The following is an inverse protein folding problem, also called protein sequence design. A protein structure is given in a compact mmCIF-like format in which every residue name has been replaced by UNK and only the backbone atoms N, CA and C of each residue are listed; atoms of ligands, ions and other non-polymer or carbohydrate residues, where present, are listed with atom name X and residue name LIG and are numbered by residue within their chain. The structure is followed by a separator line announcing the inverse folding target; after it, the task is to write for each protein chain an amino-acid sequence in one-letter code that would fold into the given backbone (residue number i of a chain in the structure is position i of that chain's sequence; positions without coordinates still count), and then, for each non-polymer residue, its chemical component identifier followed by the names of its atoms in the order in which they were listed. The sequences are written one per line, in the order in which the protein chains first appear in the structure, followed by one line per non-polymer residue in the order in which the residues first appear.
data_IF_539875425284
#
_entry.id   IF_539875425284
#
_cell.length_a   1.000
_cell.length_b   1.000
_cell.length_c   1.000
_cell.angle_alpha   90.00
_cell.angle_beta   90.00
_cell.angle_gamma   90.00
#
_symmetry.space_group_name_H-M   'P 1'
#
loop_
_entity.id
_entity.type
_entity.pdbx_description
1 polymer ?
#
# COMPACT_ATOMS: atom_id res chain seq x y z
N UNK A 1 17.40 22.38 -5.29
CA UNK A 1 16.10 22.53 -4.97
C UNK A 1 15.71 21.87 -3.87
N UNK A 2 15.23 22.65 -2.67
CA UNK A 2 13.58 21.97 -1.78
C UNK A 2 12.62 21.85 -2.21
N UNK A 3 12.46 20.53 -2.87
CA UNK A 3 11.00 20.27 -3.31
C UNK A 3 9.70 20.90 -2.52
N UNK A 4 8.90 21.95 -3.11
CA UNK A 4 7.87 22.48 -1.96
C UNK A 4 6.99 21.00 -1.98
N UNK A 5 6.54 21.09 -0.52
CA UNK A 5 5.94 19.86 -0.29
C UNK A 5 4.50 19.51 -1.04
N UNK A 6 4.68 18.20 -1.96
CA UNK A 6 3.68 17.92 -2.60
C UNK A 6 2.62 18.23 -2.53
N UNK A 7 1.40 18.28 -2.73
CA UNK A 7 -0.08 18.25 -2.31
C UNK A 7 -0.43 16.73 -1.67
N UNK A 8 -0.26 16.45 -0.26
CA UNK A 8 -0.86 15.04 0.29
C UNK A 8 -1.70 14.66 -0.86
N UNK A 9 -1.64 13.58 -1.18
CA UNK A 9 -2.78 12.77 -1.29
C UNK A 9 -3.60 11.98 -0.63
N UNK A 10 -4.73 12.36 -0.32
CA UNK A 10 -5.80 12.21 0.50
C UNK A 10 -6.80 11.80 -0.07
N UNK A 11 -7.62 10.08 0.28
CA UNK A 11 -8.41 9.62 -0.10
C UNK A 11 -9.73 10.72 0.17
N UNK A 12 -9.83 11.74 -0.88
CA UNK A 12 -10.62 12.49 -0.87
C UNK A 12 -12.03 11.92 -0.22
N UNK A 13 -12.84 12.32 1.29
CA UNK A 13 -13.77 12.08 1.66
C UNK A 13 -14.90 12.10 0.40
N UNK A 14 -14.97 10.92 0.28
CA UNK A 14 -15.77 10.68 -1.16
C UNK A 14 -15.53 11.30 -2.33
N UNK A 15 -14.40 10.60 -3.18
CA UNK A 15 -14.81 10.11 -4.15
C UNK A 15 -15.68 10.13 -4.91
N UNK A 16 -16.80 10.70 -5.91
CA UNK A 16 -18.13 10.09 -5.59
C UNK A 16 -18.36 8.84 -7.13
N UNK A 17 -18.14 8.01 -5.72
CA UNK A 17 -18.64 6.63 -6.52
C UNK A 17 -19.67 6.67 -7.74
N UNK A 18 -19.41 7.07 -8.37
CA UNK A 18 -20.30 7.05 -9.90
C UNK A 18 -19.77 5.59 -10.68
N UNK A 19 -20.42 4.68 -9.69
CA UNK A 19 -19.28 3.30 -10.46
C UNK A 19 -19.30 2.36 -9.60
N UNK A 20 -19.58 1.05 -10.21
CA UNK A 20 -19.34 -0.14 -9.59
C UNK A 20 -18.35 -1.01 -10.29
N UNK A 21 -17.49 -1.60 -10.05
CA UNK A 21 -16.50 -2.60 -10.89
C UNK A 21 -17.33 -3.47 -11.92
N UNK A 22 -16.97 -3.34 -13.15
CA UNK A 22 -17.89 -4.32 -14.18
C UNK A 22 -17.33 -5.30 -13.75
N UNK A 23 -18.01 -6.05 -14.47
CA UNK A 23 -18.10 -8.25 -13.84
C UNK A 23 -17.66 -8.63 -15.27
N UNK A 24 -17.48 -8.06 -16.27
CA UNK A 24 -16.98 -8.59 -17.57
C UNK A 24 -15.33 -8.42 -17.97
N UNK A 25 -14.52 -8.06 -16.39
CA UNK A 25 -13.15 -8.30 -16.22
C UNK A 25 -12.19 -9.50 -17.58
N UNK A 26 -11.19 -8.97 -18.24
CA UNK A 26 -10.57 -9.74 -18.82
C UNK A 26 -9.93 -10.74 -17.73
N UNK A 27 -9.36 -9.86 -16.84
CA UNK A 27 -8.57 -10.97 -15.90
C UNK A 27 -9.65 -10.67 -14.28
N UNK A 28 -9.68 -11.60 -13.82
CA UNK A 28 -10.91 -11.38 -12.20
C UNK A 28 -9.94 -11.92 -11.06
N UNK A 29 -8.59 -12.07 -11.08
CA UNK A 29 -7.63 -12.38 -9.94
C UNK A 29 -6.18 -11.89 -9.95
N UNK A 30 -6.07 -10.67 -8.90
CA UNK A 30 -4.81 -9.92 -9.22
C UNK A 30 -3.84 -10.96 -8.99
N UNK A 31 -4.09 -12.11 -8.16
CA UNK A 31 -2.98 -12.99 -7.33
C UNK A 31 -2.56 -13.96 -8.69
N UNK A 32 -3.44 -14.39 -9.57
CA UNK A 32 -3.32 -15.23 -10.74
C UNK A 32 -2.58 -14.69 -12.15
N UNK A 33 -2.43 -12.85 -11.54
CA UNK A 33 -2.06 -12.35 -12.76
C UNK A 33 -0.37 -12.17 -12.91
N UNK A 34 0.06 -12.62 -13.49
CA UNK A 34 1.39 -13.13 -14.41
C UNK A 34 1.67 -11.61 -14.58
N UNK A 35 3.02 -11.21 -13.23
CA UNK A 35 3.85 -9.79 -13.78
C UNK A 35 4.28 -9.93 -15.02
N UNK A 36 4.78 -8.79 -16.05
CA UNK A 36 6.18 -8.99 -17.00
C UNK A 36 7.48 -9.37 -16.12
N UNK A 37 8.51 -9.86 -16.90
CA UNK A 37 9.59 -10.13 -16.27
C UNK A 37 10.23 -8.96 -15.82
N UNK A 38 9.93 -7.73 -16.39
CA UNK A 38 10.49 -6.46 -16.44
C UNK A 38 10.40 -5.97 -15.41
N UNK A 39 9.31 -6.17 -15.02
CA UNK A 39 7.55 -5.65 -13.83
C UNK A 39 7.66 -6.11 -12.40
N UNK A 40 8.37 -7.95 -12.47
CA UNK A 40 8.58 -8.73 -11.60
C UNK A 40 9.40 -8.22 -10.59
N UNK A 41 10.70 -7.28 -10.83
CA UNK A 41 11.63 -6.52 -9.71
C UNK A 41 11.02 -5.50 -8.91
N UNK A 42 9.62 -4.43 -9.50
CA UNK A 42 8.69 -3.85 -8.10
C UNK A 42 8.08 -4.83 -6.89
N UNK A 43 7.40 -5.93 -7.80
CA UNK A 43 6.93 -7.39 -6.93
C UNK A 43 8.10 -7.31 -5.81
N UNK A 44 9.02 -7.78 -6.57
CA UNK A 44 10.06 -8.33 -5.62
C UNK A 44 10.46 -7.49 -4.48
N UNK A 45 11.11 -6.14 -4.73
CA UNK A 45 11.47 -5.20 -3.53
C UNK A 45 10.13 -5.27 -3.22
N UNK A 46 9.19 -4.96 -3.04
CA UNK A 46 7.94 -4.83 -2.69
C UNK A 46 7.56 -6.27 -1.46
N UNK A 47 7.90 -7.03 -2.07
CA UNK A 47 7.67 -8.65 -0.63
C UNK A 47 8.96 -8.44 -0.29
N UNK A 48 10.05 -8.12 -0.44
CA UNK A 48 11.12 -8.39 0.68
C UNK A 48 11.26 -7.15 1.37
N UNK A 49 10.64 -5.96 1.11
CA UNK A 49 10.33 -4.68 1.88
C UNK A 49 9.42 -5.02 3.45
N UNK A 50 8.32 -5.90 2.65
CA UNK A 50 6.87 -5.98 3.45
C UNK A 50 7.42 -7.28 4.71
N UNK A 51 8.18 -8.49 3.80
CA UNK A 51 8.11 -9.53 4.78
C UNK A 51 9.76 -9.42 5.71
N UNK A 52 10.12 -8.23 5.68
CA UNK A 52 11.69 -8.05 6.97
C UNK A 52 10.98 -8.12 8.59
N UNK A 53 11.99 -8.38 8.93
CA UNK A 53 11.72 -8.62 10.23
C UNK A 53 13.41 -8.11 11.04
N UNK A 54 13.01 -8.04 12.46
CA UNK A 54 14.38 -7.51 13.18
C UNK A 54 15.28 -9.11 12.75
N UNK A 55 15.12 -10.06 12.60
CA UNK A 55 15.77 -11.33 12.58
C UNK A 55 16.19 -11.40 11.37
N UNK A 56 15.68 -11.46 9.83
CA UNK A 56 15.99 -11.26 8.49
C UNK A 56 16.95 -10.15 8.10
N UNK A 57 16.58 -8.88 8.47
CA UNK A 57 16.84 -7.64 8.45
C UNK A 57 18.21 -7.64 7.47
N UNK A 58 19.44 -8.30 7.74
CA UNK A 58 20.73 -8.50 6.99
C UNK A 58 20.66 -8.87 6.13
N UNK A 59 19.54 -10.26 5.87
CA UNK A 59 19.29 -11.23 4.52
C UNK A 59 18.77 -10.20 3.66
N UNK A 60 17.36 -9.12 3.73
CA UNK A 60 16.65 -8.55 3.57
C UNK A 60 17.81 -7.46 2.52
N UNK A 61 18.30 -6.82 3.74
CA UNK A 61 19.25 -5.73 3.22
C UNK A 61 20.36 -6.59 1.83
N UNK A 62 20.45 -7.56 2.24
CA UNK A 62 21.98 -8.51 0.96
C UNK A 62 21.16 -8.66 -0.11
N UNK A 63 19.61 -8.78 0.00
CA UNK A 63 18.69 -8.92 -1.60
C UNK A 63 18.46 -7.73 -2.20
N UNK A 64 17.79 -6.62 -1.34
CA UNK A 64 18.28 -5.30 -2.09
C UNK A 64 19.12 -4.95 -2.70
N UNK A 65 20.71 -5.12 -1.99
CA UNK A 65 21.43 -5.02 -2.73
C UNK A 65 22.30 -5.24 -3.90
N UNK A 66 21.33 -6.16 -3.58
CA UNK A 66 21.93 -7.17 -5.14
C UNK A 66 21.07 -7.01 -6.31
N UNK A 67 20.04 -6.17 -5.86
CA UNK A 67 19.15 -5.73 -6.51
C UNK A 67 19.32 -4.05 -7.23
N UNK A 68 19.95 -3.35 -6.62
CA UNK A 68 20.49 -2.31 -6.59
C UNK A 68 21.58 -2.26 -7.05
N UNK A 69 22.48 -3.52 -7.11
CA UNK A 69 23.85 -3.47 -8.12
C UNK A 69 23.42 -3.31 -9.65
N UNK A 70 22.23 -4.33 -10.20
CA UNK A 70 21.36 -4.24 -11.12
C UNK A 70 21.16 -3.30 -11.85
N UNK A 71 20.77 -2.40 -11.17
CA UNK A 71 20.06 -0.73 -11.41
C UNK A 71 20.39 -0.17 -10.30
N UNK A 72 21.12 0.76 -10.31
CA UNK A 72 21.23 1.72 -9.15
C UNK A 72 20.25 2.68 -8.84
N UNK A 73 18.86 3.14 -10.17
CA UNK A 73 17.87 3.79 -9.75
C UNK A 73 17.02 3.32 -8.71
N UNK A 74 16.93 1.65 -8.63
CA UNK A 74 16.06 1.54 -7.86
C UNK A 74 16.15 1.48 -6.30
N UNK A 75 16.95 2.08 -6.08
CA UNK A 75 17.50 2.77 -4.33
C UNK A 75 16.50 3.90 -4.29
N UNK A 76 15.65 4.52 -5.05
CA UNK A 76 14.93 5.53 -5.07
C UNK A 76 13.38 5.23 -4.80
N UNK A 77 13.22 4.03 -5.79
CA UNK A 77 12.33 3.03 -5.61
C UNK A 77 11.83 2.59 -4.38
N UNK A 78 12.92 1.59 -3.87
CA UNK A 78 12.92 1.26 -1.97
C UNK A 78 12.47 2.17 -1.07
N UNK A 79 13.44 3.30 -1.43
CA UNK A 79 12.58 4.34 -0.29
C UNK A 79 11.67 4.79 -0.24
N UNK A 80 11.25 5.13 -1.32
CA UNK A 80 9.83 4.97 -1.68
C UNK A 80 8.72 4.40 -0.86
N UNK A 81 8.88 2.80 -1.40
CA UNK A 81 8.12 1.99 -0.73
C UNK A 81 8.17 1.66 0.99
N UNK A 82 9.28 1.96 1.01
CA UNK A 82 9.64 2.02 2.99
C UNK A 82 9.02 3.04 3.45
N UNK A 83 8.93 4.43 2.97
CA UNK A 83 8.31 5.13 3.53
C UNK A 83 6.95 4.90 2.99
N UNK A 84 6.08 4.46 2.26
CA UNK A 84 4.65 3.90 2.64
C UNK A 84 4.68 3.05 3.43
N UNK A 85 5.33 1.97 3.70
CA UNK A 85 5.55 1.08 5.00
C UNK A 85 4.98 1.43 6.39
N UNK A 86 6.16 2.36 6.40
CA UNK A 86 6.03 2.95 7.67
C UNK A 86 5.27 3.68 8.09
N UNK A 87 4.66 4.30 7.05
CA UNK A 87 3.49 5.44 7.16
C UNK A 87 1.90 4.28 7.10
N UNK A 88 1.78 3.37 6.62
CA UNK A 88 0.36 2.73 6.19
C UNK A 88 0.74 2.04 7.55
N UNK A 89 2.03 1.93 8.32
CA UNK A 89 2.07 0.85 9.49
C UNK A 89 1.92 1.19 10.81
N UNK A 90 2.15 2.80 10.73
CA UNK A 90 2.26 4.19 11.86
C UNK A 90 3.29 3.50 12.66
N UNK A 91 4.48 2.56 12.25
CA UNK A 91 5.46 2.01 12.95
C UNK A 91 6.55 3.35 12.68
N UNK A 92 6.53 4.41 13.13
CA UNK A 92 7.96 5.06 12.77
C UNK A 92 9.28 4.24 12.45
N UNK A 93 9.70 3.13 13.60
CA UNK A 93 10.75 2.73 13.37
C UNK A 93 10.90 1.09 13.01
N UNK A 94 9.36 0.85 12.31
CA UNK A 94 10.16 -0.92 12.24
C UNK A 94 10.57 -0.90 10.55
N UNK A 95 11.27 0.26 10.19
CA UNK A 95 12.21 0.09 8.72
C UNK A 95 13.18 1.30 8.83
N UNK A 96 13.75 1.69 10.54
CA UNK A 96 14.80 2.37 10.60
C UNK A 96 15.87 1.71 10.05
N UNK A 97 16.08 0.64 10.38
CA UNK A 97 17.20 0.08 10.08
C UNK A 97 17.50 -0.37 9.52
N UNK A 98 16.73 -0.47 8.54
CA UNK A 98 16.63 -1.30 6.48
C UNK A 98 16.93 0.36 6.28
N UNK A 99 16.62 1.29 6.70
CA UNK A 99 16.66 2.59 5.65
C UNK A 99 18.03 3.11 6.03
N UNK A 100 18.61 2.47 6.93
CA UNK A 100 20.01 2.89 7.68
C UNK A 100 21.02 2.48 6.92
N UNK A 101 20.79 0.96 6.58
CA UNK A 101 21.57 -0.12 5.71
C UNK A 101 21.82 0.43 4.38
N UNK A 102 20.60 0.67 4.15
CA UNK A 102 20.42 1.53 2.43
C UNK A 102 21.02 2.53 2.28
N UNK A 103 21.25 3.58 3.18
CA UNK A 103 21.90 4.78 3.34
C UNK A 103 23.62 4.80 3.38
N UNK A 104 24.06 3.54 3.52
CA UNK A 104 25.46 3.16 2.97
C UNK A 104 25.56 2.83 1.99
N UNK A 105 24.82 2.71 1.07
CA UNK A 105 24.88 2.64 -0.44
C UNK A 105 24.99 3.92 -1.27
N UNK A 106 23.21 4.69 -0.86
CA UNK A 106 23.15 5.84 -1.48
C UNK A 106 22.26 6.58 -0.44
N UNK A 107 22.95 7.76 0.16
CA UNK A 107 21.89 8.60 1.30
C UNK A 107 19.85 8.95 0.13
N UNK A 108 18.83 8.69 0.79
CA UNK A 108 17.97 9.39 0.38
C UNK A 108 18.07 11.15 -0.39
N UNK A 109 17.67 11.26 -1.75
CA UNK A 109 18.13 12.19 -2.13
C UNK A 109 17.05 13.18 -1.85
N UNK A 110 15.58 13.19 -1.06
CA UNK A 110 14.41 13.95 -1.17
C UNK A 110 14.08 12.74 0.73
N UNK A 111 12.75 14.10 1.14
CA UNK A 111 12.37 13.54 2.35
C UNK A 111 10.55 13.22 2.15
N UNK A 112 10.65 11.80 2.13
CA UNK A 112 9.53 10.97 1.99
C UNK A 112 8.48 11.71 2.65
N UNK A 113 7.73 12.61 2.76
CA UNK A 113 6.64 13.05 3.16
C UNK A 113 5.20 12.03 2.31
N UNK A 114 5.13 10.88 2.55
CA UNK A 114 3.78 10.71 2.36
C UNK A 114 2.85 10.56 3.32
N UNK A 115 1.94 11.31 2.89
CA UNK A 115 0.54 11.48 4.13
C UNK A 115 -0.01 10.09 2.67
N UNK A 116 -0.26 9.08 2.87
CA UNK A 116 -1.54 8.51 3.01
C UNK A 116 -2.66 8.85 3.09
N UNK A 117 -3.35 8.08 2.36
CA UNK A 117 -5.06 8.36 2.47
C UNK A 117 -5.60 8.57 3.27
N UNK A 118 -5.43 8.48 4.58
CA UNK A 118 -5.99 7.58 5.91
C UNK A 118 -5.79 8.40 7.08
N UNK A 119 -5.40 9.77 6.89
CA UNK A 119 -4.98 11.22 7.67
C UNK A 119 -5.87 10.99 8.88
N UNK A 120 -7.02 10.99 9.28
CA UNK A 120 -7.67 11.58 9.74
C UNK A 120 -8.19 9.77 10.60
N UNK A 121 -7.63 8.97 10.94
CA UNK A 121 -8.69 7.87 11.37
C UNK A 121 -7.41 6.66 11.57
N UNK A 122 -5.72 6.81 12.07
CA UNK A 122 -5.35 5.65 12.08
C UNK A 122 -5.31 5.64 13.34
N UNK A 123 -5.61 4.45 14.09
CA UNK A 123 -5.52 4.17 15.80
C UNK A 123 -3.37 4.92 16.15
N UNK A 124 -4.37 4.81 17.58
CA UNK A 124 -2.40 5.94 17.46
C UNK A 124 -1.26 4.52 17.85
N UNK A 125 0.37 4.83 17.71
CA UNK A 125 1.22 3.69 17.54
C UNK A 125 1.25 3.14 19.07
N UNK A 126 0.72 3.96 20.13
CA UNK A 126 0.93 3.75 21.33
C UNK A 126 -0.22 1.99 21.75
N UNK A 127 -1.35 2.24 20.65
CA UNK A 127 -2.42 1.06 20.92
C UNK A 127 -1.26 0.03 20.05
N UNK A 128 -1.35 -0.02 18.72
CA UNK A 128 -0.74 -1.06 17.68
C UNK A 128 0.64 -1.56 18.78
N UNK A 129 1.38 -1.09 19.17
CA UNK A 129 2.46 -1.21 20.27
C UNK A 129 1.91 -2.59 21.15
N UNK A 130 0.86 -1.82 22.11
CA UNK A 130 0.02 -3.13 23.28
C UNK A 130 -0.27 -3.74 22.76
N UNK A 131 -0.54 -3.74 21.56
CA UNK A 131 -1.37 -5.33 21.13
C UNK A 131 -0.74 -5.62 20.46
N UNK A 132 0.45 -5.63 20.20
CA UNK A 132 1.64 -6.65 19.28
C UNK A 132 1.71 -8.01 19.53
N UNK A 133 2.03 -8.69 18.79
CA UNK A 133 2.03 -9.78 18.79
C UNK A 133 0.69 -10.70 19.35
N UNK A 134 -0.50 -9.77 19.18
CA UNK A 134 -1.63 -10.57 19.43
C UNK A 134 -1.93 -11.31 21.03
N UNK A 135 -1.18 -10.78 21.79
CA UNK A 135 -1.15 -11.30 23.20
C UNK A 135 -2.65 -11.07 23.63
N UNK A 136 -3.62 -11.29 24.60
CA UNK A 136 -4.78 -11.96 24.71
C UNK A 136 -4.55 -11.16 26.34
N UNK A 137 -3.89 -11.37 27.27
CA UNK A 137 -3.30 -10.26 28.55
C UNK A 137 -3.26 -8.80 28.29
N UNK A 138 -3.06 -8.33 27.09
CA UNK A 138 -3.10 -6.93 27.23
C UNK A 138 -4.62 -6.73 26.81
N UNK A 139 -5.03 -6.95 26.61
CA UNK A 139 -6.43 -7.22 26.06
C UNK A 139 -7.10 -6.68 27.56
N UNK A 140 -7.16 -8.39 28.61
CA UNK A 140 -7.28 -8.26 29.70
C UNK A 140 -7.22 -7.04 30.43
N UNK A 141 -5.70 -6.12 30.39
CA UNK A 141 -5.69 -4.87 31.08
C UNK A 141 -6.32 -4.07 30.67
N UNK A 142 -6.48 -3.65 29.44
CA UNK A 142 -7.08 -2.47 28.76
C UNK A 142 -9.08 -2.41 29.18
N UNK A 143 -9.06 -4.10 28.98
CA UNK A 143 -10.36 -3.77 30.17
C UNK A 143 -10.85 -2.94 31.28
N UNK A 144 -10.00 -3.36 31.95
CA UNK A 144 -9.83 -2.72 33.46
C UNK A 144 -9.46 -1.25 33.26
N UNK A 145 -9.07 -0.85 32.35
CA UNK A 145 -8.27 0.65 32.75
C UNK A 145 -9.51 1.38 31.74
N UNK A 146 -10.52 2.31 32.25
CA UNK A 146 -11.24 3.11 31.69
C UNK A 146 -10.88 3.89 30.63
N UNK A 147 -9.51 4.27 31.16
CA UNK A 147 -8.65 5.78 29.93
C UNK A 147 -8.81 4.93 28.49
N UNK A 148 -8.28 3.72 28.56
CA UNK A 148 -8.10 2.94 27.17
C UNK A 148 -9.11 2.78 26.68
N UNK A 149 -10.97 2.50 27.08
CA UNK A 149 -11.57 2.11 25.97
C UNK A 149 -12.48 2.81 25.04
N UNK A 150 -11.94 4.16 25.21
CA UNK A 150 -12.32 5.18 24.15
C UNK A 150 -11.07 4.70 22.68
N UNK A 151 -10.08 4.31 22.29
CA UNK A 151 -9.32 3.97 21.46
C UNK A 151 -9.72 2.98 20.30
N UNK A 152 -9.32 3.35 19.14
CA UNK A 152 -10.00 2.48 18.18
C UNK A 152 -9.19 0.78 18.02
N UNK A 153 -9.69 0.23 19.00
CA UNK A 153 -8.59 -1.32 19.13
C UNK A 153 -9.46 -2.43 18.49
N UNK A 154 -10.23 -2.30 17.93
CA UNK A 154 -10.99 -2.96 17.09
C UNK A 154 -10.55 -2.72 15.46
N UNK A 155 -10.29 -1.63 15.44
CA UNK A 155 -8.75 -1.08 13.98
C UNK A 155 -7.96 -1.39 14.36
N UNK A 156 -6.92 -1.46 15.51
CA UNK A 156 -6.13 -1.71 15.33
C UNK A 156 -5.44 -3.06 14.86
N UNK A 157 -6.27 -3.98 15.72
CA UNK A 157 -6.79 -5.55 15.44
C UNK A 157 -6.76 -5.14 14.42
N UNK A 158 -7.62 -5.16 13.33
CA UNK A 158 -7.58 -5.43 12.11
C UNK A 158 -6.57 -5.11 11.47
N UNK A 159 -5.68 -3.68 11.38
CA UNK A 159 -4.58 -3.74 11.09
C UNK A 159 -3.54 -4.18 11.00
N UNK A 160 -3.26 -4.23 12.23
CA UNK A 160 -2.16 -5.43 12.82
C UNK A 160 -2.57 -7.33 11.98
N UNK A 161 -3.53 -7.00 12.33
CA UNK A 161 -3.62 -8.66 12.33
C UNK A 161 -4.01 -9.66 13.54
N UNK A 162 -4.12 -8.41 14.52
CA UNK A 162 -4.53 -9.57 15.69
C UNK A 162 -6.00 -9.89 16.62
N UNK A 163 -6.12 -11.30 15.57
CA UNK A 163 -7.02 -11.96 15.91
C UNK A 163 -7.55 -12.27 16.98
N UNK A 164 -6.93 -12.81 17.89
CA UNK A 164 -6.94 -12.74 19.19
C UNK A 164 -7.35 -12.08 20.04
N UNK A 165 -6.65 -10.69 20.02
CA UNK A 165 -6.94 -9.47 20.90
C UNK A 165 -8.39 -8.93 20.06
N UNK A 166 -9.30 -9.33 18.49
CA UNK A 166 -10.14 -8.85 18.22
C UNK A 166 -11.56 -9.57 18.37
N UNK A 167 -11.68 -11.18 18.97
CA UNK A 167 -11.90 -11.85 18.99
C UNK A 167 -12.64 -11.20 20.65
N UNK A 168 -11.57 -11.38 21.67
CA UNK A 168 -11.72 -11.09 22.88
C UNK A 168 -12.33 -9.56 23.04
N UNK A 169 -12.14 -9.14 22.03
CA UNK A 169 -12.79 -7.62 21.91
C UNK A 169 -14.48 -7.66 21.81
N UNK A 170 -14.54 -7.92 20.60
CA UNK A 170 -15.79 -8.76 20.07
C UNK A 170 -17.18 -9.06 21.22
N UNK A 171 -16.17 -10.08 21.89
CA UNK A 171 -16.92 -11.18 22.96
C UNK A 171 -17.53 -10.61 24.13
N UNK A 172 -16.57 -9.29 24.46
CA UNK A 172 -16.73 -8.13 25.45
C UNK A 172 -17.28 -7.29 24.94
N UNK A 173 -18.27 -7.22 24.21
CA UNK A 173 -19.11 -6.40 23.87
C UNK A 173 -18.86 -4.98 23.40
N UNK A 174 -17.76 -5.09 22.59
CA UNK A 174 -17.07 -3.68 21.77
C UNK A 174 -18.31 -3.39 20.33
N UNK A 175 -18.49 -2.51 20.35
CA UNK A 175 -19.62 -2.04 19.25
C UNK A 175 -18.03 -2.16 18.05
N UNK A 176 -18.81 -2.67 16.64
CA UNK A 176 -18.07 -2.82 15.47
C UNK A 176 -18.20 -0.90 15.10
N UNK A 177 -16.89 -0.18 14.57
CA UNK A 177 -17.25 0.66 13.94
C UNK A 177 -17.28 0.56 12.24
N UNK A 178 -18.36 1.64 12.32
CA UNK A 178 -18.64 2.04 10.59
C UNK A 178 -17.36 1.30 9.63
N UNK A 179 -16.25 1.89 9.93
CA UNK A 179 -15.27 1.82 8.85
C UNK A 179 -14.51 0.64 9.11
N UNK A 180 -14.85 0.03 9.91
CA UNK A 180 -14.14 -1.33 10.66
C UNK A 180 -13.40 -2.45 8.85
N UNK A 181 -14.29 -2.43 8.23
CA UNK A 181 -14.57 -3.29 7.21
C UNK A 181 -12.92 -2.28 6.21
N UNK A 182 -12.85 -1.74 6.55
CA UNK A 182 -11.89 -0.64 5.68
C UNK A 182 -10.62 -0.87 6.32
N UNK A 183 -10.54 -1.38 7.45
CA UNK A 183 -9.36 -1.26 8.19
C UNK A 183 -9.18 -2.86 7.94
N UNK A 184 -9.94 -3.90 7.88
CA UNK A 184 -8.87 -5.18 7.65
C UNK A 184 -9.26 -5.29 6.35
N UNK A 185 -9.61 -4.92 5.72
CA UNK A 185 -9.34 -4.72 3.90
C UNK A 185 -7.48 -4.59 3.86
N UNK A 186 -7.64 -3.63 4.09
CA UNK A 186 -5.80 -2.94 4.67
C UNK A 186 -5.26 -4.04 5.25
N UNK A 187 -5.76 -4.42 6.31
CA UNK A 187 -4.60 -5.42 7.40
C UNK A 187 -4.80 -6.78 6.91
N UNK A 188 -5.48 -7.38 5.56
CA UNK A 188 -5.11 -8.13 5.09
C UNK A 188 -5.39 -9.44 5.73
N UNK A 189 -5.97 -9.41 6.73
CA UNK A 189 -5.91 -10.77 7.33
C UNK A 189 -7.30 -11.26 6.99
N UNK A 190 -7.58 -12.84 5.97
CA UNK A 190 -8.65 -13.30 5.75
C UNK A 190 -9.48 -14.22 6.84
N UNK A 191 -8.89 -14.50 7.90
CA UNK A 191 -9.38 -14.84 8.94
C UNK A 191 -10.32 -13.86 9.77
N UNK A 192 -10.11 -12.29 9.92
CA UNK A 192 -10.56 -11.26 10.51
C UNK A 192 -11.45 -11.03 9.73
N UNK A 193 -11.29 -11.01 8.14
CA UNK A 193 -12.85 -10.70 7.06
C UNK A 193 -13.61 -11.46 7.56
N UNK A 194 -13.36 -12.80 7.74
CA UNK A 194 -14.73 -14.06 7.98
C UNK A 194 -15.26 -13.90 9.61
N UNK A 195 -14.29 -13.09 10.28
CA UNK A 195 -15.23 -12.93 11.63
C UNK A 195 -15.96 -11.46 11.73
N UNK A 196 -15.23 -10.71 10.58
CA UNK A 196 -16.58 -9.40 10.81
C UNK A 196 -17.72 -9.73 9.87
N UNK A 197 -17.71 -10.60 8.90
CA UNK A 197 -18.55 -11.45 8.16
C UNK A 197 -19.91 -12.12 9.11
N UNK A 198 -19.09 -12.61 9.88
CA UNK A 198 -20.46 -13.90 10.57
C UNK A 198 -20.83 -12.75 11.70
N UNK A 199 -20.37 -11.49 11.69
CA UNK A 199 -20.88 -10.19 12.47
C UNK A 199 -21.42 -9.34 11.96
N UNK A 200 -21.89 -9.69 10.93
CA UNK A 200 -22.75 -8.80 9.67
C UNK A 200 -22.16 -7.54 9.08
N UNK A 201 -20.85 -7.49 9.05
CA UNK A 201 -20.01 -6.31 8.45
C UNK A 201 -19.68 -6.70 6.94
N UNK A 202 -20.30 -5.73 6.31
CA UNK A 202 -20.29 -5.61 4.47
C UNK A 202 -19.20 -5.19 4.28
N UNK A 203 -18.22 -5.63 3.25
CA UNK A 203 -17.24 -5.10 2.51
C UNK A 203 -17.59 -4.44 1.26
N UNK A 204 -18.71 -4.25 0.88
CA UNK A 204 -18.50 -3.36 -0.36
C UNK A 204 -17.91 -1.50 -0.44
N UNK A 205 -17.58 -1.44 -1.49
CA UNK A 205 -16.28 -0.63 -1.47
C UNK A 205 -15.24 -0.27 -0.77
N UNK A 206 -15.16 -1.66 -0.67
CA UNK A 206 -13.46 -1.81 0.28
C UNK A 206 -12.27 -2.35 -0.96
N UNK A 207 -12.34 -2.80 -2.10
CA UNK A 207 -11.20 -2.88 -2.77
C UNK A 207 -10.05 -2.11 -3.30
N UNK A 208 -10.26 -0.74 -3.47
CA UNK A 208 -9.42 0.14 -2.94
C UNK A 208 -8.64 0.04 -1.58
N UNK A 209 -9.20 -0.41 -0.66
CA UNK A 209 -8.50 -0.79 0.84
C UNK A 209 -7.35 -2.04 0.53
N UNK A 210 -7.94 -3.15 0.00
CA UNK A 210 -6.94 -4.35 -0.38
C UNK A 210 -6.56 -4.05 -1.28
N UNK A 211 -6.46 -3.17 -2.19
CA UNK A 211 -4.95 -2.79 -3.07
C UNK A 211 -4.42 -1.86 -2.34
N UNK A 212 -4.74 -0.62 -1.75
CA UNK A 212 -3.60 0.25 -0.32
C UNK A 212 -3.14 -1.06 0.25
N UNK A 213 -3.53 -1.78 1.10
CA UNK A 213 -2.92 -3.09 1.72
C UNK A 213 -2.30 -3.73 1.13
N UNK A 214 -1.32 -3.57 -0.37
CA UNK A 214 -1.39 -5.23 -1.21
C UNK A 214 -1.57 -6.20 -0.71
N UNK A 215 -3.33 -6.22 -0.48
CA UNK A 215 -4.03 -7.86 -0.04
C UNK A 215 -4.35 -8.50 -0.98
N UNK A 216 -3.62 -8.76 -2.29
CA UNK A 216 -4.16 -9.25 -3.35
C UNK A 216 -5.41 -10.59 -3.26
N UNK A 217 -4.80 -11.43 -2.18
CA UNK A 217 -6.14 -12.28 -2.02
C UNK A 217 -7.39 -11.70 -1.25
N UNK A 218 -7.46 -11.03 -0.47
CA UNK A 218 -8.46 -10.05 0.06
C UNK A 218 -9.35 -9.18 -1.64
N UNK A 219 -8.20 -8.56 -2.04
CA UNK A 219 -8.76 -7.61 -3.34
C UNK A 219 -9.48 -9.32 -3.87
N UNK A 220 -9.08 -10.55 -4.78
CA UNK A 220 -9.76 -11.25 -5.24
C UNK A 220 -11.24 -11.78 -4.70
N UNK A 221 -10.55 -12.25 -3.30
CA UNK A 221 -12.00 -12.43 -2.91
C UNK A 221 -13.13 -11.17 -2.44
N UNK A 222 -12.98 -10.48 -2.25
CA UNK A 222 -13.42 -8.77 -2.66
C UNK A 222 -14.47 -8.63 -3.81
N UNK A 223 -14.14 -8.91 -5.10
CA UNK A 223 -14.58 -8.99 -6.50
C UNK A 223 -15.13 -9.79 -6.60
N UNK A 224 -15.06 -11.20 -5.91
CA UNK A 224 -15.91 -12.11 -6.29
C UNK A 224 -17.17 -12.44 -5.48
N UNK A 225 -17.77 -11.53 -4.13
CA UNK A 225 -18.20 -11.75 -3.51
C UNK A 225 -19.06 -10.33 -3.09
N UNK A 226 -18.70 -9.42 -3.17
CA UNK A 226 -19.14 -8.12 -3.08
C UNK A 226 -19.47 -7.08 -4.30
N UNK A 227 -19.95 -6.04 -4.22
CA UNK A 227 -19.74 -4.99 -5.03
C UNK A 227 -18.78 -4.06 -4.89
N UNK A 228 -18.09 -4.00 -5.72
CA UNK A 228 -16.68 -3.22 -5.53
C UNK A 228 -16.78 -1.95 -6.27
N UNK A 229 -16.18 -1.18 -5.88
CA UNK A 229 -15.88 0.38 -6.57
C UNK A 229 -14.62 -0.06 -7.93
N UNK A 230 -15.03 1.05 -8.83
CA UNK A 230 -13.92 1.00 -10.19
C UNK A 230 -12.19 1.20 -9.38
N UNK A 231 -11.59 0.30 -10.07
CA UNK A 231 -10.19 0.24 -9.19
C UNK A 231 -9.48 1.38 -10.35
N UNK A 232 -8.62 2.12 -9.39
CA UNK A 232 -8.13 3.61 -10.59
C UNK A 232 -6.85 2.99 -10.84
N UNK A 233 -6.13 3.22 -11.43
CA UNK A 233 -4.53 2.55 -11.49
C UNK A 233 -3.81 3.70 -11.29
N UNK A 234 -4.07 5.06 -11.54
CA UNK A 234 -3.08 6.06 -10.94
C UNK A 234 -3.07 6.03 -9.07
N UNK A 235 -3.94 5.58 -8.36
CA UNK A 235 -3.92 5.16 -6.86
C UNK A 235 -2.98 3.84 -6.68
N UNK A 236 -3.41 2.95 -7.56
CA UNK A 236 -2.61 1.76 -7.56
C UNK A 236 -0.89 1.85 -7.61
N UNK A 237 -0.69 3.31 -8.35
CA UNK A 237 0.84 3.76 -8.52
C UNK A 237 1.15 4.71 -7.23
N UNK A 238 0.14 5.27 -6.52
CA UNK A 238 -0.01 5.96 -5.37
C UNK A 238 0.78 5.21 -4.27
N UNK A 239 -0.18 3.69 -4.15
CA UNK A 239 0.52 2.94 -3.43
C UNK A 239 2.00 2.20 -3.35
N UNK A 240 2.51 2.41 -4.76
CA UNK A 240 3.03 1.32 -4.58
C UNK A 240 3.38 0.18 -5.49
N UNK A 241 1.85 -0.62 -5.62
CA UNK A 241 1.23 -1.80 -6.00
C UNK A 241 1.06 -1.98 -7.63
N UNK A 242 2.47 -2.18 -7.81
CA UNK A 242 2.99 -2.55 -8.88
C UNK A 242 1.53 -3.70 -10.04
N UNK A 243 1.34 -4.44 -9.11
CA UNK A 243 0.51 -5.62 -9.75
C UNK A 243 -0.98 -5.16 -9.62
N UNK A 244 -1.44 -4.49 -8.58
CA UNK A 244 -3.11 -3.79 -8.77
C UNK A 244 -3.16 -3.01 -10.22
N UNK A 245 -2.02 -1.98 -10.28
CA UNK A 245 -1.82 -1.27 -11.51
C UNK A 245 -1.87 -1.94 -12.68
N UNK A 246 -1.13 -3.08 -13.16
CA UNK A 246 -0.74 -4.07 -13.99
C UNK A 246 -2.36 -4.74 -14.39
N UNK A 247 -3.05 -5.19 -13.15
CA UNK A 247 -4.36 -5.52 -13.35
C UNK A 247 -5.42 -4.42 -14.24
N UNK A 248 -5.29 -3.28 -13.65
CA UNK A 248 -5.90 -2.09 -14.24
C UNK A 248 -5.42 -2.19 -15.74
N UNK A 249 -4.25 -1.96 -16.22
CA UNK A 249 -4.33 -1.66 -17.35
C UNK A 249 -4.43 -3.22 -18.31
N UNK A 250 -4.41 -4.57 -17.85
CA UNK A 250 -4.72 -5.63 -18.72
C UNK A 250 -6.42 -6.18 -18.25
N UNK A 251 -7.12 -4.99 -17.46
CA UNK A 251 -8.60 -4.87 -17.95
C UNK A 251 -9.08 -3.68 -18.24
N UNK A 252 -8.02 -2.77 -18.78
CA UNK A 252 -8.30 -1.64 -19.62
C UNK A 252 -9.36 -0.93 -18.67
N UNK A 253 -8.77 -0.46 -17.60
CA UNK A 253 -9.58 0.40 -16.49
C UNK A 253 -9.09 1.45 -16.59
N UNK A 254 -9.20 2.55 -15.94
CA UNK A 254 -9.30 3.96 -16.27
C UNK A 254 -7.73 4.38 -15.39
N UNK A 255 -6.54 4.46 -16.75
CA UNK A 255 -4.95 4.93 -16.47
C UNK A 255 -4.67 6.03 -16.21
N UNK A 256 -4.94 7.29 -15.17
CA UNK A 256 -5.06 8.69 -15.85
C UNK A 256 -3.29 9.21 -15.75
N UNK A 257 -3.19 9.80 -17.48
CA UNK A 257 -1.79 10.37 -17.31
C UNK A 257 -0.98 10.47 -16.74
N UNK A 258 0.49 8.90 -16.16
CA UNK A 258 0.95 8.40 -15.40
C UNK A 258 2.26 8.72 -15.29
N UNK A 259 2.77 9.58 -16.69
CA UNK A 259 4.36 9.64 -16.72
C UNK A 259 4.89 10.95 -15.47
N UNK A 260 3.81 11.70 -15.45
CA UNK A 260 4.76 12.85 -14.19
C UNK A 260 4.89 11.70 -12.58
N UNK A 261 3.42 10.95 -12.22
CA UNK A 261 3.59 10.21 -11.14
C UNK A 261 5.27 9.09 -11.78
N UNK A 262 4.88 8.40 -12.14
CA UNK A 262 5.97 7.37 -12.44
C UNK A 262 7.47 8.16 -12.55
N UNK A 263 7.69 9.33 -13.06
CA UNK A 263 8.86 9.58 -13.28
C UNK A 263 9.29 10.53 -11.67
N UNK A 264 8.17 11.13 -10.91
CA UNK A 264 8.60 11.84 -9.69
C UNK A 264 8.48 10.35 -8.36
N UNK A 265 8.18 9.52 -8.31
CA UNK A 265 8.04 7.95 -7.84
C UNK A 265 9.48 7.23 -8.23
N UNK A 266 10.68 7.36 -9.15
CA UNK A 266 11.88 6.52 -9.72
C UNK A 266 11.36 5.57 -10.51
N UNK A 267 9.83 5.37 -10.99
CA UNK A 267 10.17 4.30 -12.14
C UNK A 267 10.75 4.44 -13.50
N UNK A 268 11.85 5.09 -13.44
CA UNK A 268 12.37 5.07 -14.58
C UNK A 268 12.62 3.88 -15.62
N UNK A 269 12.65 2.50 -15.34
CA UNK A 269 12.80 1.57 -16.01
C UNK A 269 10.98 0.94 -16.25
N UNK A 270 10.01 1.82 -15.27
CA UNK A 270 8.34 1.39 -16.20
C UNK A 270 8.10 2.27 -17.05
N UNK A 271 9.09 3.40 -16.96
CA UNK A 271 8.76 4.58 -17.75
C UNK A 271 9.52 3.85 -19.58
N UNK A 272 10.71 3.32 -18.89
CA UNK A 272 11.33 2.81 -20.75
C UNK A 272 10.34 1.73 -21.20
N UNK A 273 9.89 0.52 -20.26
CA UNK A 273 8.62 0.04 -20.86
C UNK A 273 7.83 0.30 -21.35
N UNK A 274 6.78 1.55 -21.29
CA UNK A 274 6.05 2.12 -21.24
C UNK A 274 6.44 2.72 -22.83
N UNK A 275 7.69 3.33 -22.73
CA UNK A 275 8.25 3.95 -24.33
C UNK A 275 8.38 2.80 -25.09
N UNK A 276 9.14 1.29 -25.03
CA UNK A 276 9.46 0.93 -26.13
C UNK A 276 8.08 0.02 -26.50
N UNK A 277 7.29 0.16 -25.62
CA UNK A 277 6.12 -0.88 -25.80
C UNK A 277 5.05 0.12 -26.50
N UNK A 278 3.88 -0.34 -27.11
CA UNK A 278 3.28 0.71 -27.64
C UNK A 278 2.18 0.97 -26.95
N UNK A 279 2.02 0.35 -26.09
CA UNK A 279 0.76 0.43 -25.05
C UNK A 279 0.17 1.63 -25.01
N UNK A 280 1.05 2.41 -24.92
CA UNK A 280 0.33 4.35 -24.67
C UNK A 280 0.41 5.21 -25.85
N UNK A 281 0.79 4.90 -27.08
CA UNK A 281 1.00 5.47 -28.57
C UNK A 281 -0.02 7.03 -28.63
N UNK A 282 -0.95 6.98 -27.69
CA UNK A 282 -1.95 7.98 -28.11
C UNK A 282 -2.36 9.28 -26.91
N UNK A 283 -0.94 9.01 -26.01
CA UNK A 283 -1.20 10.34 -24.90
C UNK A 283 -0.12 10.98 -24.28
N UNK A 284 1.04 10.44 -25.23
CA UNK A 284 2.27 11.03 -24.64
C UNK A 284 2.89 12.30 -25.26
N UNK A 285 2.51 12.20 -26.48
CA UNK A 285 3.05 13.52 -27.11
C UNK A 285 3.32 14.96 -26.25
N UNK A 286 2.34 15.07 -25.86
CA UNK A 286 1.74 16.22 -25.46
C UNK A 286 2.90 16.76 -24.18
N UNK A 287 3.72 15.77 -23.36
CA UNK A 287 4.70 15.44 -22.18
C UNK A 287 5.52 15.37 -23.00
N UNK A 288 6.48 15.42 -23.81
CA UNK A 288 7.82 14.97 -24.89
C UNK A 288 8.39 16.19 -24.33
N UNK A 289 8.22 17.63 -24.91
CA UNK A 289 8.61 19.04 -24.26
C UNK A 289 8.74 19.16 -23.47
N UNK A 290 8.23 18.51 -22.16
CA UNK A 290 8.55 18.56 -20.55
C UNK A 290 9.78 17.55 -20.31
N UNK A 291 9.95 16.36 -20.72
CA UNK A 291 10.69 15.32 -20.24
C UNK A 291 11.48 15.46 -20.81
N UNK A 292 11.87 16.26 -21.68
CA UNK A 292 13.26 16.45 -22.35
C UNK A 292 13.94 17.84 -21.24
N UNK A 293 12.62 18.84 -21.38
CA UNK A 293 12.80 19.75 -20.45
C UNK A 293 14.05 19.25 -18.64
N UNK A 294 13.24 18.28 -18.25
CA UNK A 294 13.51 17.49 -16.87
C UNK A 294 14.74 16.54 -17.09
N UNK A 295 15.07 15.80 -18.31
CA UNK A 295 16.41 15.22 -18.61
C UNK A 295 17.70 15.73 -18.60
N UNK A 296 17.66 16.94 -19.37
CA UNK A 296 18.78 18.18 -19.51
C UNK A 296 19.05 19.07 -18.18
N UNK A 297 17.98 18.73 -17.27
CA UNK A 297 18.77 19.15 -15.62
C UNK A 297 19.30 17.97 -15.04
N UNK A 298 19.13 17.11 -14.82
CA UNK A 298 20.03 16.28 -14.29
C UNK A 298 21.56 16.14 -14.92
N UNK A 299 21.93 16.86 -15.90
CA UNK A 299 22.89 16.81 -16.82
C UNK A 299 24.13 18.44 -16.53
N UNK A 300 23.24 19.17 -15.42
CA UNK A 300 24.05 20.04 -14.65
C UNK A 300 24.05 20.12 -13.38
#
# INVERSE_FOLDING_TARGET
MRYGSDPKPVLRKKRSNKGVLKQDLQYKSIVELKLLDQLQIFQDIDDIIRNQTPENIDETFNKLKDIITIDEDLIYYMYNVLGYYTYLEDDDHKYDNLEKLLSTIKEPEYNNNFSTLFESEIPSTKIREMLRGDKIEVSKDILTNSNLKNERLLEACCLDGNVNCLNFFLDNGYSIPKDLNRCAAIGGKMEIIKILEEKGVNFNNCLECAIAGHNHEVADYLMQKYTCEPIDGQACLFYFNFKGYWFCLQNKLETRNELCLLIAKGYSHFIDYIWTTDIYKFSITDYFDKFCELRDFKNL
#
